data_IF_024494539834
#
_entry.id   IF_024494539834
#
_cell.length_a   1.000
_cell.length_b   1.000
_cell.length_c   1.000
_cell.angle_alpha   90.00
_cell.angle_beta   90.00
_cell.angle_gamma   90.00
#
_symmetry.space_group_name_H-M   'P 1'
#
loop_
_entity.id
_entity.type
_entity.pdbx_description
1 polymer ?
#
# COMPACT_ATOMS: atom_id res chain seq x y z
N UNK A 1 5.65 6.21 10.85
CA UNK A 1 6.91 6.54 9.91
C UNK A 1 6.87 7.71 8.18
N UNK A 2 7.68 8.41 8.03
CA UNK A 2 7.29 9.22 6.97
C UNK A 2 8.05 8.73 6.00
N UNK A 3 7.35 9.28 5.03
CA UNK A 3 7.88 8.11 3.47
C UNK A 3 7.24 9.74 2.39
N UNK A 4 8.32 9.32 1.61
CA UNK A 4 8.18 10.00 0.29
C UNK A 4 7.96 8.95 -0.73
N UNK A 5 6.91 9.16 -1.69
CA UNK A 5 7.04 8.46 -3.06
C UNK A 5 7.76 8.94 -3.86
N UNK A 6 7.32 8.43 -5.56
CA UNK A 6 7.41 9.11 -6.86
C UNK A 6 6.99 10.05 -7.28
N UNK A 7 6.05 10.15 -6.74
CA UNK A 7 5.20 11.46 -7.25
C UNK A 7 5.77 12.82 -6.52
N UNK A 8 6.95 12.58 -5.75
CA UNK A 8 7.15 13.41 -4.45
C UNK A 8 6.29 14.10 -3.43
N UNK A 9 5.20 13.36 -3.43
CA UNK A 9 4.07 13.34 -1.90
C UNK A 9 4.97 12.24 -0.48
N UNK A 10 4.79 13.68 0.54
CA UNK A 10 5.22 13.16 1.37
C UNK A 10 4.03 13.00 2.98
N UNK A 11 4.27 11.77 3.28
CA UNK A 11 3.36 11.73 4.62
C UNK A 11 3.65 10.79 5.02
N UNK A 12 2.69 10.87 6.94
CA UNK A 12 2.98 9.65 7.64
C UNK A 12 2.15 8.80 7.23
N UNK A 13 2.87 7.21 7.49
CA UNK A 13 2.15 5.87 7.24
C UNK A 13 2.42 4.85 9.04
N UNK A 14 1.63 4.61 9.11
CA UNK A 14 1.35 4.07 10.24
C UNK A 14 0.30 2.52 10.08
N UNK A 15 1.11 1.24 10.93
CA UNK A 15 0.27 0.37 10.63
C UNK A 15 -1.40 0.71 11.22
N UNK A 16 -2.42 0.00 10.29
CA UNK A 16 -3.18 0.60 10.66
C UNK A 16 -3.99 1.16 9.11
N UNK A 17 -3.24 2.29 8.70
CA UNK A 17 -3.58 3.55 7.70
C UNK A 17 -4.24 2.38 6.07
N UNK A 18 -4.65 3.28 5.88
CA UNK A 18 -5.10 3.09 4.07
C UNK A 18 -4.58 3.53 3.59
N UNK A 19 -4.19 3.36 2.17
CA UNK A 19 -3.05 3.45 1.54
C UNK A 19 -3.27 2.48 0.28
N UNK A 20 -2.93 3.64 -1.00
CA UNK A 20 -3.38 3.61 -2.50
C UNK A 20 -2.17 2.74 -3.33
N UNK A 21 -2.14 1.60 -3.90
CA UNK A 21 -1.04 1.43 -5.16
C UNK A 21 -1.91 1.12 -5.85
N UNK A 22 -0.81 1.24 -7.13
CA UNK A 22 -0.88 0.59 -8.42
C UNK A 22 -0.58 -0.23 -9.25
N UNK A 23 -1.76 -1.83 -9.27
CA UNK A 23 -0.71 -3.55 -10.01
C UNK A 23 -1.62 -3.10 -11.08
N UNK A 24 -1.34 -2.89 -12.07
CA UNK A 24 -2.32 -2.84 -13.54
C UNK A 24 -3.72 -1.64 -13.11
N UNK A 25 -4.15 -1.88 -12.01
CA UNK A 25 -5.21 -0.62 -11.60
C UNK A 25 -5.52 -0.66 -9.97
N UNK A 26 -5.54 0.42 -9.88
CA UNK A 26 -5.20 1.42 -8.36
C UNK A 26 -6.50 0.22 -7.66
N UNK A 27 -5.19 0.03 -6.40
CA UNK A 27 -5.49 -0.88 -5.48
C UNK A 27 -5.47 -0.27 -3.79
N UNK A 28 -6.20 -0.38 -3.54
CA UNK A 28 -5.86 0.21 -1.58
C UNK A 28 -6.11 -1.22 -0.55
N UNK A 29 -5.57 -0.70 0.53
CA UNK A 29 -5.41 -1.75 1.24
C UNK A 29 -5.17 -0.88 2.64
N UNK A 30 -5.45 -1.68 3.96
CA UNK A 30 -4.65 -1.39 5.14
C UNK A 30 -3.34 -1.61 5.39
N UNK A 31 -2.24 -1.00 6.07
CA UNK A 31 -0.80 -1.15 6.42
C UNK A 31 -1.09 -2.58 7.31
N UNK A 32 -0.37 -3.68 7.11
CA UNK A 32 -0.21 -4.34 8.24
C UNK A 32 0.87 -4.41 8.67
N UNK A 33 2.14 -4.10 7.91
CA UNK A 33 3.18 -3.85 8.40
C UNK A 33 4.39 -2.61 7.60
N UNK A 34 5.42 -2.14 8.41
CA UNK A 34 6.37 -1.47 7.86
C UNK A 34 7.60 -2.24 7.74
N UNK A 35 8.36 -2.50 6.81
CA UNK A 35 9.74 -3.15 6.77
C UNK A 35 10.90 -1.52 6.04
N UNK A 36 11.34 -1.50 6.63
CA UNK A 36 12.24 -0.13 7.11
C UNK A 36 13.49 0.04 5.88
N UNK A 37 13.21 -1.68 5.29
CA UNK A 37 13.94 -1.47 4.30
C UNK A 37 13.17 -0.90 2.65
N UNK A 38 12.07 -0.28 3.09
CA UNK A 38 11.68 0.45 2.08
C UNK A 38 10.21 0.09 1.62
N UNK A 39 9.26 -0.96 2.36
CA UNK A 39 8.14 -1.63 2.07
C UNK A 39 7.38 -1.54 2.94
N UNK A 40 6.27 -1.80 2.43
CA UNK A 40 4.91 -2.15 3.13
C UNK A 40 3.79 -3.32 2.84
N UNK A 41 4.03 -3.80 4.06
CA UNK A 41 2.76 -5.36 3.49
C UNK A 41 1.59 -4.72 3.84
N UNK A 42 0.86 -4.64 2.75
CA UNK A 42 -0.27 -4.06 2.36
C UNK A 42 -2.00 -5.29 2.45
N UNK A 43 -2.93 -4.99 3.58
CA UNK A 43 -3.64 -6.37 3.36
C UNK A 43 -5.33 -5.52 3.11
N UNK A 44 -5.92 -6.05 2.62
CA UNK A 44 -7.25 -6.13 2.41
C UNK A 44 -8.15 -7.13 2.50
N UNK A 45 -9.08 -7.98 3.40
CA UNK A 45 -9.43 -8.39 3.81
C UNK A 45 -10.99 -8.93 3.02
N UNK A 46 -11.46 -8.08 1.75
CA UNK A 46 -11.65 -8.60 1.07
C UNK A 46 -11.35 -8.93 -0.43
N UNK A 47 -9.77 -9.07 0.01
CA UNK A 47 -9.20 -9.02 -1.81
C UNK A 47 -8.98 -8.27 -2.82
N UNK A 48 -8.02 -7.73 -3.28
CA UNK A 48 -7.43 -7.11 -4.14
C UNK A 48 -8.46 -7.59 -5.56
N UNK A 49 -8.76 -6.19 -6.33
CA UNK A 49 -9.54 -6.21 -7.45
C UNK A 49 -9.10 -6.83 -8.44
N UNK A 50 -9.76 -8.31 -8.91
CA UNK A 50 -9.05 -8.73 -10.35
C UNK A 50 -8.01 -9.90 -9.55
N UNK A 51 -7.31 -10.50 -10.79
CA UNK A 51 -6.62 -11.62 -10.14
C UNK A 51 -5.25 -11.24 -10.37
N UNK A 52 -5.05 -9.54 -10.34
CA UNK A 52 -3.57 -9.00 -10.48
C UNK A 52 -2.69 -9.48 -9.31
N UNK A 53 -2.88 -9.61 -8.61
CA UNK A 53 -1.98 -10.08 -7.96
C UNK A 53 -2.72 -11.57 -6.82
N UNK A 54 -2.70 -12.29 -7.81
CA UNK A 54 -3.46 -13.76 -7.81
C UNK A 54 -4.27 -14.05 -6.65
N UNK A 55 -5.47 -13.37 -6.28
CA UNK A 55 -6.65 -13.67 -5.35
C UNK A 55 -6.11 -13.03 -3.94
N UNK A 56 -4.20 -13.03 -3.85
CA UNK A 56 -4.00 -12.71 -2.96
C UNK A 56 -4.81 -11.33 -1.99
N UNK A 57 -4.96 -11.62 -0.29
CA UNK A 57 -5.40 -10.52 0.56
C UNK A 57 -3.90 -9.76 1.15
N UNK A 58 -2.98 -10.11 0.45
CA UNK A 58 -1.18 -9.35 0.98
C UNK A 58 -0.68 -9.05 -0.35
N UNK A 59 0.31 -7.88 0.13
CA UNK A 59 0.78 -7.38 -0.94
C UNK A 59 1.99 -6.65 -0.67
N UNK A 60 3.29 -7.01 -1.04
CA UNK A 60 4.21 -6.33 -0.63
C UNK A 60 4.21 -4.99 -1.35
N UNK A 61 4.66 -3.74 -1.10
CA UNK A 61 4.57 -2.45 -2.13
C UNK A 61 5.63 -1.59 -1.38
N UNK A 62 6.30 -0.77 -1.95
CA UNK A 62 7.51 -0.26 -2.42
C UNK A 62 7.03 1.06 -1.71
N UNK A 63 7.65 2.23 -0.88
CA UNK A 63 7.45 3.24 0.13
C UNK A 63 7.18 3.80 -1.57
N UNK A 64 7.92 4.01 -2.70
CA UNK A 64 7.77 5.27 -3.61
C UNK A 64 6.47 4.81 -4.27
N UNK A 65 5.90 3.19 -4.19
CA UNK A 65 4.58 3.13 -5.36
C UNK A 65 3.06 3.28 -4.52
N UNK A 66 2.99 3.85 -3.58
CA UNK A 66 1.73 3.85 -2.40
C UNK A 66 1.69 5.78 -2.37
N UNK A 67 0.64 6.28 -2.14
CA UNK A 67 -0.20 7.23 -2.02
C UNK A 67 -1.21 7.03 -1.01
N UNK A 68 -1.66 7.99 0.33
CA UNK A 68 -2.52 8.10 1.05
C UNK A 68 -3.84 8.09 1.04
N UNK A 69 -4.73 7.06 1.31
CA UNK A 69 -5.95 7.24 1.46
C UNK A 69 -6.37 7.66 1.99
N UNK A 70 -7.82 8.43 2.44
CA UNK A 70 -8.66 9.31 2.99
C UNK A 70 -10.13 8.00 2.80
N UNK A 71 -9.92 7.43 3.78
CA UNK A 71 -11.25 7.11 4.74
C UNK A 71 -11.69 7.03 5.42
#
# INVERSE_FOLDING_TARGET
MKITNKWDEEFEVNVGDWVGFKCDIEQCGRVKEIQRRGALIVENKNGFDGDYIGGDTEALVGFDEVWKENY
#
